data_IF_962186664671
#
_entry.id   IF_962186664671
#
_cell.length_a   1.000
_cell.length_b   1.000
_cell.length_c   1.000
_cell.angle_alpha   90.00
_cell.angle_beta   90.00
_cell.angle_gamma   90.00
#
_symmetry.space_group_name_H-M   'P 1'
#
loop_
_entity.id
_entity.type
_entity.pdbx_description
1 polymer ?
#
# COMPACT_ATOMS: atom_id res chain seq x y z
N UNK A 1 -12.20 -19.13 10.23
CA UNK A 1 -11.57 -17.64 10.76
C UNK A 1 -12.23 -17.22 11.21
N UNK A 2 -11.50 -16.93 13.16
CA UNK A 2 -11.72 -16.34 13.78
C UNK A 2 -13.19 -15.08 13.17
N UNK A 3 -14.29 -15.29 14.04
CA UNK A 3 -15.06 -13.84 13.89
C UNK A 3 -15.71 -13.63 15.26
N UNK A 4 -15.69 -11.98 15.27
CA UNK A 4 -16.32 -11.53 16.57
C UNK A 4 -17.04 -10.38 16.01
N UNK A 5 -18.51 -9.91 16.64
CA UNK A 5 -19.16 -9.03 16.57
C UNK A 5 -18.56 -7.88 17.54
N UNK A 6 -17.71 -6.52 16.87
CA UNK A 6 -18.37 -5.25 17.78
C UNK A 6 -18.97 -4.22 17.45
N UNK A 7 -19.52 -3.45 18.79
CA UNK A 7 -19.88 -2.37 18.39
C UNK A 7 -19.67 -1.42 17.29
N UNK A 8 -20.09 -0.77 16.52
CA UNK A 8 -19.51 0.11 15.58
C UNK A 8 -18.91 1.25 16.28
N UNK A 9 -19.25 2.19 17.41
CA UNK A 9 -18.34 3.00 17.82
C UNK A 9 -17.35 2.28 18.41
N UNK A 10 -16.72 1.20 18.40
CA UNK A 10 -15.51 0.39 18.73
C UNK A 10 -14.60 -0.03 17.95
N UNK A 11 -15.02 -0.11 16.74
CA UNK A 11 -14.61 -0.80 15.71
C UNK A 11 -13.09 -0.08 15.05
N UNK A 12 -12.64 1.01 15.26
CA UNK A 12 -11.81 2.01 14.51
C UNK A 12 -10.30 1.25 15.67
N UNK A 13 -10.94 1.55 17.44
CA UNK A 13 -10.30 0.54 18.08
C UNK A 13 -9.92 -0.67 17.96
N UNK A 14 -10.66 -1.66 17.39
CA UNK A 14 -10.24 -2.88 17.43
C UNK A 14 -9.25 -3.11 16.17
N UNK A 15 -9.77 -2.30 15.46
CA UNK A 15 -9.05 -2.43 13.82
C UNK A 15 -7.53 -2.01 14.00
N UNK A 16 -7.30 -0.48 14.45
CA UNK A 16 -6.16 -0.45 15.10
C UNK A 16 -5.10 -1.75 15.33
N UNK A 17 -5.79 -1.95 16.55
CA UNK A 17 -5.39 -3.14 17.08
C UNK A 17 -4.80 -4.58 16.60
N UNK A 18 -5.62 -4.58 15.69
CA UNK A 18 -5.47 -6.22 14.79
C UNK A 18 -4.09 -5.89 13.75
N UNK A 19 -4.74 -4.37 12.80
CA UNK A 19 -3.25 -3.75 11.65
C UNK A 19 -1.99 -3.93 12.40
N UNK A 20 -2.24 -2.93 13.56
CA UNK A 20 -0.41 -3.02 14.25
C UNK A 20 -0.44 -4.45 14.66
N UNK A 21 -0.98 -5.74 14.67
CA UNK A 21 -0.78 -7.03 15.02
C UNK A 21 -0.20 -7.54 14.03
N UNK A 22 -0.50 -6.82 12.71
CA UNK A 22 -0.08 -7.67 10.93
C UNK A 22 -0.90 -8.35 10.77
N UNK A 23 -2.22 -8.11 11.11
CA UNK A 23 -3.24 -9.10 11.10
C UNK A 23 -4.23 -8.09 9.19
N UNK A 24 -4.76 -9.18 8.28
CA UNK A 24 -5.78 -8.60 7.71
C UNK A 24 -7.36 -8.94 8.32
N UNK A 25 -8.03 -7.77 7.81
CA UNK A 25 -9.38 -7.70 8.94
C UNK A 25 -10.40 -7.92 7.31
N UNK A 26 -11.18 -8.52 7.43
CA UNK A 26 -12.81 -8.50 6.84
C UNK A 26 -13.47 -8.24 7.23
N UNK A 27 -14.31 -6.96 7.18
CA UNK A 27 -15.75 -6.48 7.64
C UNK A 27 -16.68 -6.66 6.88
N UNK A 28 -17.31 -7.22 7.74
CA UNK A 28 -18.91 -7.95 7.27
C UNK A 28 -20.01 -7.25 7.94
N UNK A 29 -21.19 -7.06 6.91
CA UNK A 29 -22.06 -6.62 7.25
C UNK A 29 -23.16 -7.39 7.58
N UNK A 30 -24.47 -7.19 8.05
CA UNK A 30 -25.66 -7.62 7.48
C UNK A 30 -26.43 -7.58 6.55
N UNK A 31 -26.83 -8.07 5.69
CA UNK A 31 -27.39 -7.83 4.59
C UNK A 31 -29.11 -7.80 4.50
N UNK A 32 -29.44 -8.62 5.58
CA UNK A 32 -30.97 -9.17 5.95
C UNK A 32 -31.30 -8.82 7.33
N UNK A 33 -32.53 -8.13 7.54
CA UNK A 33 -32.79 -7.69 9.32
C UNK A 33 -33.30 -9.05 9.78
N UNK A 34 -32.84 -9.07 11.07
CA UNK A 34 -33.59 -10.57 11.51
C UNK A 34 -35.20 -10.95 11.72
N UNK A 35 -36.14 -10.19 11.22
CA UNK A 35 -37.18 -10.40 10.83
C UNK A 35 -37.17 -11.27 9.04
N UNK A 36 -36.42 -10.81 8.17
CA UNK A 36 -36.33 -10.75 6.70
C UNK A 36 -35.78 -12.82 6.89
N UNK A 37 -34.52 -12.52 8.07
CA UNK A 37 -33.96 -13.82 8.42
C UNK A 37 -34.86 -14.98 8.82
N UNK A 38 -35.95 -14.77 9.89
CA UNK A 38 -36.95 -14.95 10.46
C UNK A 38 -37.95 -15.97 9.56
N UNK A 39 -38.44 -15.10 8.31
CA UNK A 39 -39.57 -15.12 7.73
C UNK A 39 -38.77 -16.30 6.66
N UNK A 40 -37.84 -16.21 6.31
CA UNK A 40 -36.70 -17.36 4.91
C UNK A 40 -36.65 -18.58 5.93
N UNK A 41 -36.20 -18.38 7.25
CA UNK A 41 -35.94 -19.88 7.64
C UNK A 41 -36.47 -20.69 9.13
N UNK A 42 -37.49 -19.27 9.62
CA UNK A 42 -38.27 -19.98 10.96
C UNK A 42 -36.75 -18.72 12.54
N UNK A 43 -37.42 -19.16 13.45
CA UNK A 43 -36.53 -19.02 14.49
C UNK A 43 -35.15 -18.95 15.16
N UNK A 44 -35.01 -19.88 14.15
CA UNK A 44 -33.26 -20.42 14.26
C UNK A 44 -32.25 -20.20 13.24
N UNK A 45 -33.14 -19.29 12.14
CA UNK A 45 -32.29 -18.54 11.21
C UNK A 45 -31.21 -17.61 11.60
N UNK A 46 -30.40 -17.65 11.05
CA UNK A 46 -29.01 -16.92 11.03
C UNK A 46 -29.01 -15.98 10.42
N UNK A 47 -29.17 -14.28 10.62
CA UNK A 47 -29.09 -13.46 9.31
C UNK A 47 -27.86 -13.39 8.57
N UNK A 48 -28.44 -13.29 7.60
CA UNK A 48 -27.12 -13.26 6.38
C UNK A 48 -26.02 -12.11 6.13
N UNK A 49 -25.13 -12.15 6.23
CA UNK A 49 -23.77 -11.02 6.17
C UNK A 49 -22.88 -11.72 4.64
N UNK A 50 -22.47 -10.52 4.45
CA UNK A 50 -21.69 -10.39 3.47
C UNK A 50 -20.46 -9.33 4.10
N UNK A 51 -19.42 -9.68 3.12
CA UNK A 51 -18.21 -9.25 3.12
C UNK A 51 -17.91 -7.82 2.48
N UNK A 52 -17.98 -6.77 3.02
CA UNK A 52 -18.24 -5.25 2.22
C UNK A 52 -16.89 -4.94 1.64
N UNK A 53 -15.62 -5.12 2.64
CA UNK A 53 -14.20 -4.81 2.24
C UNK A 53 -13.19 -5.73 3.50
N UNK A 54 -12.01 -5.64 2.70
CA UNK A 54 -10.62 -6.00 4.07
C UNK A 54 -10.03 -4.77 3.94
N UNK A 55 -9.46 -4.79 5.19
CA UNK A 55 -9.01 -3.73 5.82
C UNK A 55 -7.40 -4.52 6.01
N UNK A 56 -6.47 -3.94 5.80
CA UNK A 56 -4.98 -4.26 5.50
C UNK A 56 -3.84 -3.47 5.88
N UNK A 57 -2.56 -3.13 5.99
CA UNK A 57 -1.77 -2.32 6.47
C UNK A 57 -2.09 -1.04 5.42
N UNK A 58 -1.44 -1.05 3.96
CA UNK A 58 -1.34 -0.76 3.22
C UNK A 58 -2.88 0.13 2.75
N UNK A 59 -3.86 -0.48 3.15
CA UNK A 59 -5.40 0.27 2.21
C UNK A 59 -6.26 0.67 3.94
N UNK A 60 -5.35 1.11 4.83
CA UNK A 60 -6.45 2.02 6.17
C UNK A 60 -6.79 3.27 5.58
N UNK A 61 -7.80 3.88 5.49
CA UNK A 61 -8.15 5.23 5.39
C UNK A 61 -8.99 5.89 6.25
N UNK A 62 -8.97 5.29 7.39
CA UNK A 62 -9.57 6.17 8.39
C UNK A 62 -8.63 6.62 9.20
N UNK A 63 -8.93 8.13 8.85
CA UNK A 63 -7.83 9.64 9.69
C UNK A 63 -7.26 8.80 10.84
N UNK A 64 -8.18 8.35 11.75
CA UNK A 64 -7.83 7.75 13.56
C UNK A 64 -6.65 6.88 13.55
N UNK A 65 -6.84 6.34 12.62
CA UNK A 65 -5.26 5.14 12.41
C UNK A 65 -4.07 5.44 11.53
N UNK A 66 -4.22 6.37 11.10
CA UNK A 66 -3.09 6.77 10.11
C UNK A 66 -2.11 7.83 10.81
N UNK A 67 -0.76 7.29 10.91
CA UNK A 67 -0.01 8.32 11.74
C UNK A 67 0.39 9.55 11.00
N UNK A 68 -0.10 10.70 11.62
CA UNK A 68 -0.54 11.89 10.95
C UNK A 68 0.41 12.56 10.09
N UNK A 69 1.55 12.26 10.35
CA UNK A 69 3.22 12.10 9.96
C UNK A 69 3.83 11.10 8.93
N UNK A 70 3.12 9.90 8.75
CA UNK A 70 4.12 9.00 8.09
C UNK A 70 3.08 8.87 6.44
N UNK A 71 3.55 8.73 5.68
CA UNK A 71 2.89 8.36 4.33
C UNK A 71 2.36 6.33 4.65
N UNK A 72 1.19 6.68 3.99
CA UNK A 72 0.29 4.93 4.37
C UNK A 72 0.54 4.37 2.78
N UNK A 73 1.88 4.15 2.30
CA UNK A 73 2.64 3.58 1.15
C UNK A 73 2.00 2.27 0.46
N UNK A 74 1.24 1.61 -0.28
CA UNK A 74 1.26 0.38 -0.81
C UNK A 74 2.06 -0.03 -2.20
N UNK A 75 3.11 -0.76 -2.09
CA UNK A 75 3.49 -0.85 -3.30
C UNK A 75 3.34 -2.47 -3.72
N UNK A 76 3.02 -2.40 -4.98
CA UNK A 76 2.79 -3.52 -6.09
C UNK A 76 4.32 -3.50 -7.22
N UNK A 77 4.81 -4.90 -6.86
CA UNK A 77 5.41 -5.20 -7.76
C UNK A 77 5.66 -6.30 -9.01
N UNK A 78 6.00 -6.05 -10.04
CA UNK A 78 6.02 -6.97 -11.17
C UNK A 78 7.42 -7.45 -11.86
N UNK A 79 7.36 -8.20 -12.57
CA UNK A 79 8.71 -8.32 -13.01
C UNK A 79 8.49 -8.74 -14.77
N UNK A 80 8.68 -7.80 -15.52
CA UNK A 80 8.32 -8.00 -16.70
C UNK A 80 9.59 -7.38 -17.77
N UNK A 81 9.95 -8.54 -18.95
CA UNK A 81 11.02 -8.46 -19.55
C UNK A 81 12.33 -8.27 -18.94
N UNK A 82 12.88 -8.51 -17.88
CA UNK A 82 14.19 -8.42 -17.45
C UNK A 82 13.90 -6.76 -16.48
N UNK A 83 13.24 -6.32 -16.64
CA UNK A 83 12.81 -5.47 -15.26
C UNK A 83 12.00 -5.52 -14.52
N UNK A 84 12.32 -4.90 -12.96
CA UNK A 84 11.00 -4.67 -12.06
C UNK A 84 9.99 -3.84 -12.16
N UNK A 85 8.96 -3.36 -12.32
CA UNK A 85 8.48 -2.59 -11.73
C UNK A 85 7.54 -2.61 -10.39
N UNK A 86 7.60 -1.24 -10.15
CA UNK A 86 7.32 -0.77 -8.78
C UNK A 86 6.15 0.20 -9.26
N UNK A 87 5.00 0.08 -8.49
CA UNK A 87 3.68 0.50 -8.28
C UNK A 87 3.83 1.11 -7.24
N UNK A 88 3.68 2.22 -6.40
CA UNK A 88 3.58 3.09 -4.91
C UNK A 88 2.03 3.67 -4.94
N UNK A 89 0.85 3.76 -4.19
CA UNK A 89 0.14 4.13 -3.90
C UNK A 89 -0.29 4.78 -2.39
N UNK A 90 -0.51 5.96 -1.95
CA UNK A 90 -0.98 6.18 -0.97
C UNK A 90 -2.83 6.46 -1.19
N UNK A 91 -3.29 5.60 -0.43
CA UNK A 91 -5.41 5.82 -0.83
C UNK A 91 -5.88 6.66 -0.01
N UNK A 92 -5.11 7.24 0.83
CA UNK A 92 -5.68 8.60 1.74
C UNK A 92 -5.53 9.93 1.08
N UNK A 93 -4.10 10.09 0.26
CA UNK A 93 -4.11 11.43 -0.46
C UNK A 93 -4.33 11.32 -1.91
N UNK A 94 -4.13 9.92 -2.63
CA UNK A 94 -4.89 9.65 -3.94
C UNK A 94 -2.95 9.09 -4.72
N UNK A 95 -2.24 9.49 -3.59
CA UNK A 95 -0.74 9.64 -4.32
C UNK A 95 -0.60 8.16 -5.31
N UNK A 96 0.40 8.35 -6.72
CA UNK A 96 0.24 7.14 -7.26
C UNK A 96 1.49 7.44 -7.83
N UNK A 97 2.85 6.40 -7.76
CA UNK A 97 4.09 6.67 -8.44
C UNK A 97 4.09 5.40 -9.08
N UNK A 98 4.51 5.28 -10.67
CA UNK A 98 5.35 4.06 -11.37
C UNK A 98 6.84 4.87 -11.73
N UNK A 99 7.41 3.17 -11.52
CA UNK A 99 9.08 3.43 -11.68
C UNK A 99 9.60 1.56 -11.89
N UNK A 100 10.26 1.71 -13.61
CA UNK A 100 11.19 0.88 -13.17
C UNK A 100 12.60 0.52 -12.23
N UNK A 101 12.70 -0.32 -11.75
CA UNK A 101 13.87 -0.55 -10.83
C UNK A 101 15.01 -1.43 -11.26
N UNK A 102 16.26 -1.26 -10.89
CA UNK A 102 17.17 -2.57 -11.02
C UNK A 102 16.93 -3.28 -9.75
N UNK A 103 17.18 -4.92 -9.93
CA UNK A 103 17.09 -5.34 -8.89
C UNK A 103 18.03 -5.41 -7.98
N UNK A 104 19.51 -4.99 -7.80
CA UNK A 104 20.08 -4.47 -7.14
C UNK A 104 20.24 -3.47 -6.65
N UNK A 105 19.07 -2.51 -6.59
CA UNK A 105 18.33 -1.23 -5.88
C UNK A 105 16.94 -1.43 -5.89
N UNK A 106 16.17 -2.66 -5.84
CA UNK A 106 14.62 -3.00 -4.90
C UNK A 106 14.96 -2.08 -3.76
N UNK A 107 15.90 -2.47 -2.67
CA UNK A 107 15.89 -2.87 -1.39
C UNK A 107 15.94 -1.32 -0.85
N UNK A 108 16.65 -0.61 -1.38
CA UNK A 108 17.10 0.79 -1.11
C UNK A 108 15.91 1.36 -1.49
N UNK A 109 15.30 1.34 -2.86
CA UNK A 109 13.84 2.36 -3.09
C UNK A 109 12.42 1.66 -2.38
N UNK A 110 12.68 0.12 -1.93
CA UNK A 110 11.32 0.40 -1.04
C UNK A 110 11.96 0.72 0.76
N UNK A 111 13.06 0.73 0.81
CA UNK A 111 13.70 1.60 2.15
C UNK A 111 13.41 2.79 1.91
N UNK A 112 13.54 3.25 0.82
CA UNK A 112 13.48 4.90 0.78
C UNK A 112 11.33 5.21 0.51
N UNK A 113 10.64 4.15 0.02
CA UNK A 113 9.07 4.43 0.02
C UNK A 113 8.31 4.23 1.62
N UNK A 114 9.30 3.16 2.44
CA UNK A 114 9.04 2.77 3.59
C UNK A 114 7.50 2.05 3.59
N UNK A 115 7.02 1.36 2.47
CA UNK A 115 5.93 0.67 2.40
C UNK A 115 5.02 -0.17 3.94
N UNK A 116 4.12 -0.01 3.83
CA UNK A 116 3.16 -0.31 4.94
C UNK A 116 2.88 -1.41 4.66
N UNK A 117 2.58 -2.03 3.42
CA UNK A 117 2.03 -3.15 2.20
C UNK A 117 2.80 -3.40 1.15
N UNK A 118 3.66 -4.77 0.82
CA UNK A 118 4.02 -5.04 -0.45
C UNK A 118 2.98 -6.30 -1.33
N UNK A 119 2.58 -6.09 -2.50
CA UNK A 119 2.13 -7.12 -2.91
C UNK A 119 3.15 -7.36 -4.35
N UNK A 120 3.06 -9.04 -4.50
CA UNK A 120 3.67 -9.07 -5.72
C UNK A 120 3.28 -10.78 -6.48
N UNK A 121 3.64 -10.47 -7.70
CA UNK A 121 3.24 -11.32 -8.50
C UNK A 121 3.61 -13.31 -7.86
N UNK A 122 2.79 -14.06 -7.95
CA UNK A 122 3.19 -15.48 -7.63
C UNK A 122 5.05 -15.85 -8.31
N UNK A 123 5.66 -16.11 -7.85
CA UNK A 123 6.87 -16.44 -8.09
C UNK A 123 8.21 -15.60 -8.31
N UNK A 124 7.83 -13.97 -7.56
CA UNK A 124 8.60 -13.08 -8.02
C UNK A 124 9.74 -13.22 -7.30
N UNK A 125 10.87 -13.06 -7.92
CA UNK A 125 12.39 -13.94 -7.83
C UNK A 125 13.13 -12.42 -7.12
N UNK A 126 12.50 -11.58 -6.06
CA UNK A 126 13.15 -10.82 -5.33
C UNK A 126 12.27 -10.68 -3.99
N UNK A 127 11.67 -11.47 -3.92
CA UNK A 127 10.48 -11.30 -2.64
C UNK A 127 10.82 -10.50 -1.61
N UNK A 128 10.63 -9.22 -0.99
CA UNK A 128 10.71 -8.85 0.07
C UNK A 128 9.94 -10.03 1.10
N UNK A 129 10.79 -9.57 2.73
CA UNK A 129 9.88 -10.22 3.38
C UNK A 129 8.66 -9.51 3.80
N UNK A 130 7.39 -10.54 3.99
CA UNK A 130 6.12 -9.88 4.12
C UNK A 130 5.55 -9.93 3.33
N UNK A 131 6.41 -9.73 2.05
CA UNK A 131 5.16 -9.68 0.92
C UNK A 131 3.96 -10.35 0.70
N UNK A 132 2.93 -9.98 0.16
CA UNK A 132 1.50 -10.85 0.03
C UNK A 132 1.71 -11.04 -1.95
N UNK A 133 1.70 -12.04 -1.82
CA UNK A 133 1.77 -13.65 -3.12
C UNK A 133 0.23 -12.99 -3.97
N UNK A 134 0.30 -12.66 -4.89
CA UNK A 134 -1.14 -12.51 -6.10
C UNK A 134 -1.37 -13.05 -7.07
N UNK A 135 -1.96 -13.55 -7.96
CA UNK A 135 -1.75 -14.44 -9.29
C UNK A 135 -1.25 -13.73 -9.59
N UNK A 136 -0.26 -14.29 -10.90
CA UNK A 136 0.44 -13.79 -11.97
C UNK A 136 -0.79 -13.01 -12.73
N UNK A 137 -1.73 -13.73 -13.00
CA UNK A 137 -2.82 -13.01 -13.99
C UNK A 137 -2.97 -11.23 -13.65
N UNK A 138 -3.26 -11.03 -12.11
CA UNK A 138 -3.43 -9.74 -12.12
C UNK A 138 -1.98 -8.59 -12.21
N UNK A 139 -0.60 -9.09 -12.57
CA UNK A 139 0.38 -8.43 -12.95
C UNK A 139 0.69 -8.64 -14.58
N UNK A 140 -0.75 -8.80 -15.70
CA UNK A 140 -0.53 -8.78 -16.81
C UNK A 140 -0.03 -6.91 -17.50
N UNK A 141 0.71 -6.70 -18.05
CA UNK A 141 0.88 -5.84 -18.96
C UNK A 141 0.02 -5.41 -19.88
N UNK A 142 -0.72 -5.90 -20.78
CA UNK A 142 -1.35 -5.46 -21.05
C UNK A 142 -2.99 -5.58 -20.26
N UNK A 143 -3.56 -6.22 -19.83
CA UNK A 143 -4.75 -6.14 -18.66
C UNK A 143 -4.48 -4.53 -17.87
N UNK A 144 -3.02 -4.36 -16.83
CA UNK A 144 -2.60 -3.19 -16.62
C UNK A 144 -2.45 -2.12 -17.01
N UNK A 145 -2.95 -1.92 -18.38
CA UNK A 145 -2.66 -0.61 -19.41
C UNK A 145 -4.35 -0.55 -19.25
N UNK A 146 -5.06 -1.75 -19.59
CA UNK A 146 -6.61 -1.47 -19.60
C UNK A 146 -7.16 -1.09 -18.23
N UNK A 147 -6.73 -1.63 -16.92
CA UNK A 147 -7.21 -1.21 -15.55
C UNK A 147 -6.89 0.54 -15.38
N UNK A 148 -5.76 0.58 -16.16
CA UNK A 148 -5.48 2.30 -15.97
C UNK A 148 -6.20 3.32 -16.70
N UNK A 149 -7.19 2.87 -17.83
CA UNK A 149 -7.25 3.19 -18.87
C UNK A 149 -9.10 3.40 -18.34
N UNK A 150 -9.47 1.91 -18.03
CA UNK A 150 -10.89 1.86 -17.30
C UNK A 150 -11.17 2.68 -15.87
N UNK A 151 -9.43 3.22 -14.54
CA UNK A 151 -9.99 3.38 -13.92
C UNK A 151 -9.72 5.20 -14.32
N UNK A 152 -9.16 5.79 -15.09
CA UNK A 152 -9.00 6.91 -15.17
C UNK A 152 -10.08 7.64 -15.96
N UNK A 153 -10.73 6.85 -16.69
CA UNK A 153 -11.09 7.31 -17.37
C UNK A 153 -11.24 8.01 -19.06
N UNK A 154 -9.66 6.69 -19.44
CA UNK A 154 -8.70 7.01 -20.55
C UNK A 154 -7.24 7.43 -20.20
N UNK A 155 -6.52 7.54 -20.68
CA UNK A 155 -4.87 8.16 -20.75
C UNK A 155 -4.32 7.53 -21.97
N UNK A 156 -2.91 8.37 -21.93
CA UNK A 156 -1.85 7.57 -22.95
C UNK A 156 -0.85 7.31 -21.52
N UNK A 157 -1.21 5.78 -21.60
CA UNK A 157 0.20 5.18 -21.34
C UNK A 157 1.04 4.71 -21.79
N UNK A 158 1.03 4.93 -23.08
CA UNK A 158 2.16 4.40 -24.12
C UNK A 158 3.71 4.67 -23.40
N UNK A 159 4.05 5.56 -22.67
CA UNK A 159 5.32 5.68 -22.12
C UNK A 159 5.60 4.92 -21.14
N UNK A 160 4.85 3.95 -20.63
CA UNK A 160 4.86 3.56 -19.55
C UNK A 160 5.84 2.02 -19.83
N UNK A 161 6.62 1.47 -19.62
CA UNK A 161 7.47 0.27 -19.70
C UNK A 161 6.28 -1.00 -19.34
N UNK A 162 6.61 -2.30 -19.60
CA UNK A 162 6.42 -3.09 -19.65
C UNK A 162 5.89 -3.88 -18.23
N UNK A 163 7.41 -3.34 -17.28
CA UNK A 163 6.68 -3.97 -16.06
C UNK A 163 6.21 -2.51 -15.26
N UNK A 164 6.29 -1.67 -15.44
CA UNK A 164 5.54 -0.36 -15.00
C UNK A 164 3.80 -1.07 -15.09
N UNK A 165 3.46 -0.93 -16.25
CA UNK A 165 2.36 -1.40 -16.50
C UNK A 165 1.70 -2.57 -15.98
N UNK A 166 2.66 -3.49 -15.54
CA UNK A 166 2.13 -4.96 -15.09
C UNK A 166 2.35 -4.55 -14.04
N UNK A 167 2.99 -3.76 -13.27
CA UNK A 167 3.20 -3.16 -11.72
C UNK A 167 1.79 -2.77 -11.37
N UNK A 168 1.90 -1.38 -12.32
CA UNK A 168 0.20 -0.89 -11.93
C UNK A 168 -0.89 -1.48 -11.83
N UNK A 169 -0.98 -2.87 -12.83
CA UNK A 169 -2.43 -3.44 -13.04
C UNK A 169 -2.40 -4.27 -12.02
N UNK A 170 -1.41 -4.79 -10.96
CA UNK A 170 -1.31 -5.62 -10.00
C UNK A 170 -1.83 -4.84 -9.04
N UNK A 171 -1.36 -3.68 -9.42
CA UNK A 171 -1.84 -2.42 -7.75
C UNK A 171 -3.19 -2.32 -7.77
N UNK A 172 -3.49 -1.81 -9.37
CA UNK A 172 -5.11 -2.02 -9.06
C UNK A 172 -5.85 -3.00 -8.80
N UNK A 173 -5.66 -3.96 -8.96
CA UNK A 173 -6.37 -5.41 -9.22
C UNK A 173 -6.24 -5.81 -7.60
N UNK A 174 -5.33 -5.86 -6.91
CA UNK A 174 -5.39 -5.68 -5.30
C UNK A 174 -6.26 -4.84 -4.39
N UNK A 175 -6.38 -3.29 -4.83
CA UNK A 175 -7.23 -2.35 -4.37
C UNK A 175 -8.82 -2.44 -4.97
N UNK A 176 -8.58 -3.14 -5.99
CA UNK A 176 -10.50 -3.83 -6.34
C UNK A 176 -10.75 -4.85 -5.12
N UNK A 177 -9.76 -5.78 -5.42
CA UNK A 177 -10.34 -6.81 -4.47
C UNK A 177 -10.32 -6.55 -3.37
N UNK A 178 -9.76 -5.58 -2.60
CA UNK A 178 -10.00 -5.07 -1.33
C UNK A 178 -11.19 -4.65 -0.71
N UNK A 179 -10.85 -3.63 -1.91
CA UNK A 179 -12.76 -2.80 -1.74
C UNK A 179 -13.60 -3.70 -2.27
N UNK A 180 -13.82 -4.82 -2.38
CA UNK A 180 -15.12 -5.39 -2.84
C UNK A 180 -15.51 -4.84 -3.96
N UNK A 181 -14.42 -4.43 -5.10
CA UNK A 181 -15.38 -3.19 -6.47
C UNK A 181 -15.46 -1.77 -6.20
N UNK A 182 -15.10 -1.50 -4.76
CA UNK A 182 -15.06 0.03 -4.59
C UNK A 182 -13.56 0.21 -5.02
N UNK A 183 -12.60 1.03 -5.80
CA UNK A 183 -12.18 1.31 -6.09
C UNK A 183 -11.74 2.87 -5.27
N UNK A 184 -10.30 3.15 -4.19
CA UNK A 184 -10.20 4.22 -4.14
C UNK A 184 -10.03 5.53 -5.01
N UNK A 185 -9.95 6.52 -4.75
CA UNK A 185 -10.05 7.46 -5.64
C UNK A 185 -8.25 7.78 -5.17
N UNK A 186 -7.24 7.44 -6.61
CA UNK A 186 -5.96 8.14 -7.07
C UNK A 186 -5.83 9.02 -8.10
N UNK A 187 -4.83 9.81 -8.22
CA UNK A 187 -4.28 10.61 -9.17
C UNK A 187 -3.75 9.95 -10.27
N UNK A 188 -3.85 9.99 -11.56
CA UNK A 188 -3.16 10.08 -12.40
C UNK A 188 -1.94 9.53 -12.27
N UNK A 189 -1.33 8.18 -12.55
CA UNK A 189 -0.18 7.94 -11.81
C UNK A 189 1.42 8.87 -12.78
N UNK A 190 2.58 9.12 -12.22
CA UNK A 190 3.27 9.78 -13.13
C UNK A 190 4.53 9.03 -12.72
N UNK A 191 5.54 8.50 -13.93
CA UNK A 191 6.51 7.83 -13.84
C UNK A 191 7.55 8.51 -13.44
N UNK A 192 8.05 7.97 -12.53
CA UNK A 192 9.43 8.78 -12.20
C UNK A 192 10.93 8.09 -12.59
N UNK A 193 10.77 7.25 -13.85
CA UNK A 193 11.30 6.60 -14.93
C UNK A 193 12.58 5.56 -14.40
N UNK A 194 13.49 5.25 -14.57
CA UNK A 194 14.28 4.07 -14.28
C UNK A 194 15.26 4.54 -13.47
N UNK A 195 14.63 4.05 -12.34
CA UNK A 195 15.27 4.50 -10.63
C UNK A 195 16.95 3.42 -10.30
N UNK A 196 17.84 3.54 -10.34
CA UNK A 196 19.34 3.20 -10.07
C UNK A 196 20.51 3.24 -11.24
N UNK A 197 20.41 4.09 -11.74
CA UNK A 197 21.16 4.57 -12.76
C UNK A 197 22.14 5.91 -12.20
N UNK A 198 21.08 6.71 -11.55
CA UNK A 198 21.62 8.23 -11.18
C UNK A 198 22.62 8.12 -9.76
N UNK A 199 23.19 6.77 -9.49
CA UNK A 199 24.27 6.81 -7.76
C UNK A 199 25.27 6.64 -8.44
N UNK A 200 25.88 6.13 -10.32
CA UNK A 200 27.51 6.14 -10.84
C UNK A 200 27.88 7.42 -10.93
N UNK A 201 26.84 8.60 -10.83
CA UNK A 201 27.69 9.88 -10.92
C UNK A 201 27.71 11.01 -10.38
N UNK A 202 27.11 11.04 -9.34
CA UNK A 202 27.60 12.06 -7.92
C UNK A 202 28.46 11.29 -7.16
N UNK A 203 30.13 10.96 -8.31
CA UNK A 203 31.23 10.99 -7.41
C UNK A 203 31.99 12.90 -7.41
N UNK A 204 31.59 13.31 -6.06
CA UNK A 204 32.68 14.75 -6.06
C UNK A 204 31.85 15.61 -6.81
N UNK A 205 31.65 16.67 -5.89
CA UNK A 205 31.94 18.02 -5.28
C UNK A 205 31.45 18.24 -3.59
N UNK A 206 32.35 17.79 -2.63
CA UNK A 206 32.24 18.32 -1.35
C UNK A 206 33.55 19.21 -1.42
N UNK A 207 33.48 20.57 -1.88
CA UNK A 207 33.74 21.76 -1.45
C UNK A 207 33.66 21.41 0.40
N UNK A 208 34.86 21.93 0.96
CA UNK A 208 34.77 21.81 2.65
C UNK A 208 33.92 22.96 2.69
N UNK A 209 33.26 23.00 3.64
CA UNK A 209 32.18 23.87 4.59
C UNK A 209 32.99 24.25 5.45
N UNK A 210 33.83 25.37 5.73
CA UNK A 210 34.60 25.89 6.78
C UNK A 210 33.79 26.34 7.85
N UNK A 211 33.17 25.38 8.60
CA UNK A 211 33.05 25.63 10.20
C UNK A 211 33.36 26.41 11.32
N UNK A 212 32.89 27.60 10.97
CA UNK A 212 33.49 28.58 11.93
C UNK A 212 32.61 28.85 12.92
N UNK A 213 33.15 28.31 14.49
CA UNK A 213 32.32 29.49 15.25
C UNK A 213 32.02 28.36 16.55
N UNK A 214 32.92 27.71 17.08
CA UNK A 214 32.35 27.12 18.56
C UNK A 214 31.79 28.64 19.16
N UNK A 215 30.88 27.88 19.98
CA UNK A 215 30.74 28.38 21.63
C UNK A 215 30.70 27.34 22.74
N UNK A 216 31.81 27.55 23.41
CA UNK A 216 31.86 26.63 24.86
C UNK A 216 30.70 26.98 25.83
N UNK A 217 30.45 25.95 26.40
CA UNK A 217 29.48 25.98 27.27
C UNK A 217 29.55 24.96 28.41
N UNK A 218 30.07 25.49 29.65
CA UNK A 218 30.58 24.84 31.36
C UNK A 218 29.56 24.13 31.17
N UNK A 219 29.69 23.20 32.19
CA UNK A 219 28.85 22.22 32.86
C UNK A 219 28.46 22.91 34.28
N UNK A 220 27.65 23.13 34.46
CA UNK A 220 27.02 23.19 35.76
C UNK A 220 25.21 22.59 36.29
N UNK A 221 25.06 21.44 37.04
CA UNK A 221 24.05 21.55 38.10
C UNK A 221 23.11 20.43 37.97
N UNK A 222 23.58 19.72 38.61
CA UNK A 222 22.59 18.44 38.88
C UNK A 222 21.23 19.27 39.89
N UNK A 223 20.08 18.72 39.56
CA UNK A 223 19.39 18.61 40.53
C UNK A 223 17.89 17.68 40.28
N UNK A 224 18.07 16.38 40.94
CA UNK A 224 17.38 15.62 41.57
C UNK A 224 16.53 16.15 42.51
N UNK A 225 14.87 15.47 41.92
CA UNK A 225 13.82 14.83 42.76
C UNK A 225 12.92 14.44 42.17
N UNK A 226 12.97 13.42 42.81
CA UNK A 226 11.61 12.56 43.24
C UNK A 226 10.07 12.37 42.17
#
# INVERSE_FOLDING_TARGET
IPMCGVPVHAAEGYLARLIKGGHRVAIAEQTESPEQAKARGGSKALVARDIIRFVTAGTLTEDSLLDSWASNILVALAEAGGEIGLAAADISTGYFEVSCVAAASLEAELARLGPSEIVAAEGFAAMPYGTIERPRTDFDSVGGKGALAAHFGGGDFASLSRAELAAAGGLLAYLDHVGQGKMPFLKMPFSSGKRGSVFATAKATMSPMVIFGTPSFSPASFACLR
#
